data_IF_601029921923
#
_entry.id   IF_601029921923
#
_cell.length_a   1.000
_cell.length_b   1.000
_cell.length_c   1.000
_cell.angle_alpha   90.00
_cell.angle_beta   90.00
_cell.angle_gamma   90.00
#
_symmetry.space_group_name_H-M   'P 1'
#
loop_
_entity.id
_entity.type
_entity.pdbx_description
1 polymer ?
#
# COMPACT_ATOMS: atom_id res chain seq x y z
N UNK A 1 2.22 -15.75 -8.87
CA UNK A 1 2.39 -14.23 -7.63
C UNK A 1 3.34 -13.62 -7.93
N UNK A 2 3.02 -12.41 -7.66
CA UNK A 2 3.51 -11.46 -8.32
C UNK A 2 4.42 -10.31 -7.39
N UNK A 3 5.13 -9.61 -7.47
CA UNK A 3 5.57 -8.66 -7.00
C UNK A 3 4.99 -7.07 -7.23
N UNK A 4 4.76 -6.15 -5.63
CA UNK A 4 3.80 -5.07 -5.52
C UNK A 4 4.61 -4.75 -4.29
N UNK A 5 4.24 -2.98 -4.80
CA UNK A 5 5.35 -1.90 -3.92
C UNK A 5 3.56 -1.29 -3.28
N UNK A 6 3.52 -1.17 -2.55
CA UNK A 6 2.07 -1.61 -1.39
C UNK A 6 2.33 0.17 -0.63
N UNK A 7 1.73 1.30 -1.26
CA UNK A 7 2.11 2.67 -0.04
C UNK A 7 0.99 2.91 0.48
N UNK A 8 -0.37 2.06 0.44
CA UNK A 8 -1.36 2.36 1.82
C UNK A 8 -1.98 0.99 1.82
N UNK A 9 -2.93 0.49 2.84
CA UNK A 9 -3.85 -0.67 2.53
C UNK A 9 -4.71 -0.07 3.80
N UNK A 10 -5.97 -0.14 3.71
CA UNK A 10 -6.86 -0.18 4.52
C UNK A 10 -8.26 -1.13 4.52
N UNK A 11 -8.67 -1.45 5.13
CA UNK A 11 -9.79 -2.50 5.74
C UNK A 11 -10.94 -1.95 6.73
N UNK A 12 -12.27 -2.29 6.11
CA UNK A 12 -13.55 -1.81 7.23
C UNK A 12 -14.59 -2.74 6.76
N UNK A 13 -15.66 -2.10 7.40
CA UNK A 13 -16.93 -3.04 7.23
C UNK A 13 -18.29 -1.50 6.80
N UNK A 14 -18.55 -2.01 5.46
CA UNK A 14 -19.42 -0.69 5.68
C UNK A 14 -20.94 -0.50 6.13
N UNK A 15 -21.04 0.48 7.07
CA UNK A 15 -22.01 0.56 7.95
C UNK A 15 -23.61 0.24 7.57
N UNK A 16 -23.76 0.12 6.35
CA UNK A 16 -25.14 0.47 5.76
C UNK A 16 -25.39 -1.22 5.72
N UNK A 17 -24.43 -1.70 5.09
CA UNK A 17 -25.48 -3.29 4.62
C UNK A 17 -24.23 -4.13 5.26
N UNK A 18 -23.25 -4.14 6.67
CA UNK A 18 -22.52 -4.78 7.12
C UNK A 18 -21.24 -5.76 6.19
N UNK A 19 -21.48 -5.03 5.02
CA UNK A 19 -20.01 -5.90 3.90
C UNK A 19 -18.68 -5.58 4.62
N UNK A 20 -18.68 -6.22 4.57
CA UNK A 20 -16.67 -6.20 4.65
C UNK A 20 -15.90 -6.02 3.49
N UNK A 21 -15.08 -4.92 3.39
CA UNK A 21 -13.94 -4.24 2.79
C UNK A 21 -12.12 -4.55 3.26
N UNK A 22 -11.78 -4.25 1.90
CA UNK A 22 -10.30 -4.30 2.10
C UNK A 22 -9.34 -3.90 0.70
N UNK A 23 -9.09 -2.97 0.45
CA UNK A 23 -7.98 -2.51 -0.78
C UNK A 23 -6.66 -2.16 -0.21
N UNK A 24 -5.61 -2.17 -1.19
CA UNK A 24 -4.73 -1.66 -0.81
C UNK A 24 -4.27 -0.90 -2.25
N UNK A 25 -3.46 -0.08 -2.06
CA UNK A 25 -3.01 1.28 -2.86
C UNK A 25 -1.62 1.00 -3.47
N UNK A 26 -1.17 0.59 -4.58
CA UNK A 26 0.12 -0.34 -5.51
C UNK A 26 0.22 1.34 -6.38
N UNK A 27 1.74 1.19 -6.72
CA UNK A 27 2.36 1.90 -7.35
C UNK A 27 2.52 1.26 -8.66
N UNK A 28 1.70 1.41 -10.06
CA UNK A 28 2.10 0.72 -10.98
C UNK A 28 3.81 1.27 -12.11
N UNK A 29 4.35 0.25 -12.68
CA UNK A 29 5.14 1.24 -13.63
C UNK A 29 4.64 2.15 -14.26
N UNK A 30 5.60 2.76 -15.09
CA UNK A 30 5.40 4.07 -15.88
C UNK A 30 4.51 3.49 -17.12
N UNK A 31 3.35 3.77 -17.49
CA UNK A 31 2.99 3.36 -18.62
C UNK A 31 2.86 4.82 -19.43
N UNK A 32 3.51 4.41 -21.17
CA UNK A 32 3.66 5.73 -21.55
C UNK A 32 2.47 5.81 -22.53
N UNK A 33 1.39 6.07 -22.23
CA UNK A 33 0.73 5.96 -23.62
C UNK A 33 -0.39 7.70 -23.90
N UNK A 34 -0.25 7.59 -24.84
CA UNK A 34 -0.73 9.31 -25.22
C UNK A 34 -1.79 9.57 -25.16
N UNK A 35 -2.56 8.85 -24.52
CA UNK A 35 -3.96 8.96 -23.54
C UNK A 35 -3.85 9.09 -22.04
N UNK A 36 -3.01 8.59 -21.71
CA UNK A 36 -3.04 8.67 -20.46
C UNK A 36 -1.84 9.50 -19.10
N UNK A 37 -1.79 9.98 -17.90
CA UNK A 37 -0.61 10.60 -18.10
C UNK A 37 0.49 9.66 -16.84
N UNK A 38 1.80 9.45 -17.10
CA UNK A 38 2.23 9.53 -15.90
C UNK A 38 1.93 7.88 -14.54
N UNK A 39 3.19 7.97 -14.05
CA UNK A 39 3.00 6.94 -12.60
C UNK A 39 1.39 6.43 -12.44
N UNK A 40 1.04 5.40 -12.13
CA UNK A 40 -0.35 5.50 -11.96
C UNK A 40 -0.49 4.63 -10.76
N UNK A 41 -1.50 5.42 -9.78
CA UNK A 41 -1.50 4.74 -8.49
C UNK A 41 -2.92 3.61 -9.22
N UNK A 42 -2.22 2.11 -8.90
CA UNK A 42 -3.33 1.20 -9.12
C UNK A 42 -4.17 1.12 -7.80
N UNK A 43 -5.38 0.61 -7.48
CA UNK A 43 -5.88 -0.20 -6.33
C UNK A 43 -6.01 -1.62 -6.74
N UNK A 44 -6.11 -2.47 -6.00
CA UNK A 44 -6.27 -3.88 -5.59
C UNK A 44 -7.07 -3.86 -4.12
N UNK A 45 -7.89 -4.67 -4.53
CA UNK A 45 -8.81 -5.24 -3.31
C UNK A 45 -8.15 -6.84 -2.94
N UNK A 46 -8.01 -6.64 -1.36
CA UNK A 46 -7.58 -7.36 -0.40
C UNK A 46 -8.86 -9.06 -0.49
N UNK A 47 -7.99 -9.70 0.21
CA UNK A 47 -9.10 -11.02 0.57
C UNK A 47 -9.82 -10.31 1.85
N UNK A 48 -11.03 -10.97 2.14
CA UNK A 48 -11.76 -10.49 3.11
C UNK A 48 -12.16 -11.05 4.00
N UNK A 49 -12.21 -12.17 4.02
CA UNK A 49 -11.94 -13.31 4.91
C UNK A 49 -11.30 -13.65 6.17
N UNK A 50 -11.64 -14.09 6.88
CA UNK A 50 -11.51 -14.16 8.58
C UNK A 50 -11.30 -13.01 8.99
N UNK A 51 -12.10 -11.98 8.97
CA UNK A 51 -12.46 -10.79 9.34
C UNK A 51 -11.42 -9.59 8.83
N UNK A 52 -11.22 -9.82 7.77
CA UNK A 52 -10.09 -9.48 6.86
C UNK A 52 -8.32 -9.40 7.74
N UNK A 53 -8.38 -10.73 7.72
CA UNK A 53 -6.70 -11.00 8.29
C UNK A 53 -5.70 -10.84 7.35
N UNK A 54 -5.72 -10.56 6.65
CA UNK A 54 -5.07 -10.35 5.31
C UNK A 54 -4.52 -8.59 5.48
N UNK A 55 -5.66 -8.25 4.95
CA UNK A 55 -5.67 -6.91 5.49
C UNK A 55 -4.80 -5.93 6.48
N UNK A 56 -5.44 -6.60 7.82
CA UNK A 56 -4.50 -6.46 8.85
C UNK A 56 -3.18 -6.60 9.69
N UNK A 57 -2.87 -7.56 8.46
CA UNK A 57 -1.54 -7.92 8.44
C UNK A 57 -0.78 -7.11 7.52
N UNK A 58 -1.18 -6.63 6.28
CA UNK A 58 -0.64 -5.77 5.62
C UNK A 58 -0.89 -4.31 6.22
N UNK A 59 -1.53 -3.96 6.50
CA UNK A 59 -1.71 -2.75 7.83
C UNK A 59 -0.21 -2.65 8.87
N UNK A 60 -0.63 -3.47 9.31
CA UNK A 60 0.90 -3.65 10.10
C UNK A 60 1.88 -3.58 9.82
N UNK A 61 2.09 -4.48 9.01
CA UNK A 61 3.47 -3.91 8.48
C UNK A 61 3.94 -2.62 7.38
N UNK A 62 2.50 -2.60 7.07
CA UNK A 62 2.88 -0.94 6.97
C UNK A 62 3.61 0.27 7.59
N UNK A 63 2.30 0.11 9.01
CA UNK A 63 3.14 1.00 10.45
C UNK A 63 4.36 0.94 11.15
N UNK A 64 4.55 -0.56 10.67
CA UNK A 64 5.92 -1.39 11.21
C UNK A 64 7.31 -1.00 10.28
N UNK A 65 7.21 -0.47 8.98
CA UNK A 65 7.86 0.32 7.79
C UNK A 65 7.72 1.88 7.98
N UNK A 66 7.00 2.10 8.44
CA UNK A 66 6.61 3.61 8.53
C UNK A 66 6.26 4.26 7.02
N UNK A 67 6.21 3.69 5.66
CA UNK A 67 6.26 3.78 4.43
C UNK A 67 5.99 2.70 3.61
N UNK A 68 6.49 2.57 1.79
CA UNK A 68 5.86 1.71 1.26
C UNK A 68 6.55 0.74 1.66
N UNK A 69 6.18 -0.47 1.70
CA UNK A 69 6.69 -1.97 1.90
C UNK A 69 6.53 -2.52 -0.16
N UNK A 70 7.71 -3.61 -0.16
CA UNK A 70 7.17 -4.82 -1.32
C UNK A 70 7.08 -5.51 -0.74
N UNK A 71 6.01 -6.49 -1.24
CA UNK A 71 5.57 -7.47 -1.17
C UNK A 71 5.43 -8.48 -2.36
N UNK A 72 5.54 -9.62 -2.18
CA UNK A 72 5.39 -11.00 -3.32
C UNK A 72 3.57 -11.26 -3.01
N UNK A 73 2.97 -10.84 -3.83
CA UNK A 73 1.67 -11.10 -3.70
C UNK A 73 1.11 -12.38 -4.04
N UNK A 74 0.46 -13.61 -3.77
CA UNK A 74 -0.43 -14.23 -4.13
C UNK A 74 -1.58 -14.06 -4.43
N UNK A 75 -1.65 -13.85 -5.82
CA UNK A 75 -3.49 -13.54 -6.59
C UNK A 75 -4.70 -14.39 -6.37
N UNK A 76 -5.59 -14.00 -5.85
CA UNK A 76 -6.65 -15.18 -6.50
C UNK A 76 -7.89 -14.40 -7.39
N UNK A 77 -8.65 -14.43 -7.89
CA UNK A 77 -10.30 -14.25 -8.68
C UNK A 77 -10.83 -14.04 -7.67
N UNK A 78 -11.76 -12.94 -7.73
CA UNK A 78 -13.00 -12.74 -7.23
C UNK A 78 -14.01 -11.95 -8.85
N UNK A 79 -15.17 -12.63 -8.78
CA UNK A 79 -16.09 -11.71 -9.84
C UNK A 79 -16.43 -11.11 -9.38
N UNK A 80 -16.57 -9.82 -9.92
CA UNK A 80 -17.26 -8.02 -9.45
C UNK A 80 -18.00 -7.60 -10.53
N UNK A 81 -19.32 -7.95 -10.04
CA UNK A 81 -19.90 -7.53 -11.90
C UNK A 81 -19.88 -8.04 -12.64
N UNK A 82 -19.92 -9.43 -12.63
CA UNK A 82 -20.16 -9.88 -13.92
C UNK A 82 -18.46 -10.02 -14.65
N UNK A 83 -17.42 -9.13 -14.05
CA UNK A 83 -15.57 -9.02 -14.39
C UNK A 83 -15.15 -9.96 -13.48
N UNK A 84 -13.83 -10.29 -14.18
CA UNK A 84 -12.92 -10.99 -12.84
C UNK A 84 -11.94 -10.12 -12.96
N UNK A 85 -11.51 -9.96 -11.50
CA UNK A 85 -11.10 -8.94 -11.08
C UNK A 85 -10.03 -9.54 -9.85
N UNK A 86 -8.72 -9.41 -10.32
CA UNK A 86 -7.72 -10.11 -9.55
C UNK A 86 -7.46 -9.63 -8.18
N UNK A 87 -7.05 -10.36 -6.87
CA UNK A 87 -7.57 -9.91 -5.56
C UNK A 87 -6.07 -10.57 -4.84
N UNK A 88 -5.47 -9.56 -3.63
CA UNK A 88 -4.72 -9.93 -2.94
C UNK A 88 -5.12 -11.40 -1.87
N UNK A 89 -4.76 -12.40 -2.12
CA UNK A 89 -4.78 -13.63 -0.99
C UNK A 89 -4.07 -13.89 -0.01
N UNK A 90 -3.17 -13.33 -0.43
CA UNK A 90 -2.03 -13.53 1.18
C UNK A 90 -0.42 -13.09 0.06
N UNK A 91 0.52 -12.45 1.20
CA UNK A 91 1.26 -11.97 0.50
C UNK A 91 3.07 -12.34 1.53
N UNK A 92 3.77 -12.37 0.89
CA UNK A 92 5.59 -12.24 1.68
C UNK A 92 6.35 -10.89 1.43
N UNK A 93 6.71 -10.88 2.78
CA UNK A 93 7.12 -9.53 2.36
C UNK A 93 8.66 -9.46 1.99
N UNK A 94 8.97 -8.90 1.45
CA UNK A 94 10.38 -8.48 0.27
C UNK A 94 11.23 -7.94 0.85
N UNK A 95 11.79 -8.78 1.65
CA UNK A 95 13.80 -8.71 2.50
C UNK A 95 14.44 -7.42 2.00
N UNK A 96 13.51 -6.27 2.01
CA UNK A 96 14.84 -4.80 1.54
C UNK A 96 14.43 -3.85 3.00
N UNK A 97 14.56 -4.35 3.69
CA UNK A 97 14.55 -3.63 5.14
C UNK A 97 16.32 -2.97 4.84
N UNK A 98 17.23 -3.01 3.71
CA UNK A 98 17.83 -2.20 3.97
C UNK A 98 17.83 -1.09 3.35
N UNK A 99 17.94 -0.39 4.49
CA UNK A 99 18.89 0.91 4.37
C UNK A 99 17.55 2.23 3.13
N UNK A 100 16.82 2.79 4.01
CA UNK A 100 16.33 4.40 3.90
C UNK A 100 16.39 5.03 5.42
N UNK A 101 17.77 5.65 5.34
CA UNK A 101 18.26 6.46 6.72
C UNK A 101 16.92 6.93 7.18
N UNK A 102 17.03 7.35 8.81
CA UNK A 102 16.30 8.32 9.54
C UNK A 102 16.79 9.42 8.76
N UNK A 103 15.16 10.13 8.31
CA UNK A 103 15.04 11.34 7.73
C UNK A 103 16.05 12.51 8.90
N UNK A 104 17.20 13.10 8.92
CA UNK A 104 17.53 13.48 9.59
C UNK A 104 16.51 14.74 9.74
N UNK A 105 16.18 15.06 10.82
CA UNK A 105 15.11 16.49 11.29
C UNK A 105 16.38 17.72 10.65
N UNK A 106 15.65 18.66 9.89
CA UNK A 106 16.62 19.89 9.75
C UNK A 106 16.62 20.69 11.07
N UNK A 107 17.91 20.47 11.67
CA UNK A 107 18.45 21.20 12.67
C UNK A 107 17.60 22.55 12.18
N UNK A 108 16.93 22.93 13.35
CA UNK A 108 16.81 24.36 13.27
C UNK A 108 18.11 25.38 13.44
N UNK A 109 18.19 26.30 12.48
CA UNK A 109 19.10 27.13 12.34
C UNK A 109 19.08 28.00 13.18
N UNK A 110 19.57 27.72 14.81
CA UNK A 110 19.80 29.01 15.47
C UNK A 110 20.41 30.25 14.64
N UNK A 111 19.08 30.90 14.71
CA UNK A 111 19.57 32.58 14.65
C UNK A 111 20.24 32.88 15.80
N UNK A 112 21.36 33.12 15.35
CA UNK A 112 22.05 34.23 15.75
C UNK A 112 22.15 35.82 15.70
N UNK A 113 21.11 36.08 16.33
CA UNK A 113 20.89 38.20 16.50
C UNK A 113 22.20 38.70 16.62
N UNK A 114 22.66 39.10 15.13
CA UNK A 114 23.85 39.89 15.66
C UNK A 114 23.93 41.06 16.51
N UNK A 115 24.44 41.50 17.83
CA UNK A 115 24.65 42.04 18.58
C UNK A 115 24.83 43.81 18.04
N UNK A 116 23.72 44.77 18.21
CA UNK A 116 23.97 46.01 18.48
C UNK A 116 23.12 46.69 19.35
#
# INVERSE_FOLDING_TARGET
MIELEINFAQYGVIEDNGQVWANAQMVTDFVFDLNKAGCMFGTIPILTDNNNAVAKRLVEELKRAGGPIKIIAEQGNKSVKGRISSIIKDFKLVDDFSKSSPVSSPASRMIEKPNA
#
